data_IF_781469569055
#
_entry.id   IF_781469569055
#
_cell.length_a   1.000
_cell.length_b   1.000
_cell.length_c   1.000
_cell.angle_alpha   90.00
_cell.angle_beta   90.00
_cell.angle_gamma   90.00
#
_symmetry.space_group_name_H-M   'P 1'
#
loop_
_entity.id
_entity.type
_entity.pdbx_description
1 polymer ?
#
# COMPACT_ATOMS: atom_id res chain seq x y z
N UNK A 1 17.33 37.10 19.48
CA UNK A 1 16.39 35.62 19.71
C UNK A 1 14.97 35.93 18.89
N UNK A 2 14.70 35.55 17.40
CA UNK A 2 13.61 35.22 16.77
C UNK A 2 12.88 34.23 17.64
N UNK A 3 11.38 34.82 17.74
CA UNK A 3 10.40 33.96 18.26
C UNK A 3 9.84 32.85 17.19
N UNK A 4 10.33 31.69 17.61
CA UNK A 4 9.50 30.64 16.32
C UNK A 4 8.13 30.69 17.25
N UNK A 5 7.05 30.79 15.96
CA UNK A 5 5.13 30.93 16.68
C UNK A 5 5.30 29.24 16.39
N UNK A 6 5.62 28.23 17.18
CA UNK A 6 5.56 27.47 17.75
C UNK A 6 3.82 26.92 17.55
N UNK A 7 2.60 27.57 16.86
CA UNK A 7 1.25 27.37 16.78
C UNK A 7 1.05 26.41 16.12
N UNK A 8 1.71 25.73 14.52
CA UNK A 8 0.69 25.14 13.69
C UNK A 8 1.32 23.57 13.10
N UNK A 9 2.85 23.41 13.64
CA UNK A 9 3.26 22.14 13.08
C UNK A 9 3.43 21.04 13.63
N UNK A 10 2.39 20.61 14.68
CA UNK A 10 1.84 19.44 15.50
C UNK A 10 0.88 18.26 14.46
N UNK A 11 0.21 19.27 13.75
CA UNK A 11 -0.98 18.34 13.10
C UNK A 11 -0.45 18.08 11.78
N UNK A 12 0.42 18.43 10.96
CA UNK A 12 1.27 17.87 9.74
C UNK A 12 2.37 16.66 10.07
N UNK A 13 2.82 16.58 11.26
CA UNK A 13 3.55 15.31 11.65
C UNK A 13 2.64 14.27 12.31
N UNK A 14 1.95 14.63 12.89
CA UNK A 14 0.83 13.42 13.49
C UNK A 14 0.23 12.58 12.24
N UNK A 15 -0.30 13.06 11.11
CA UNK A 15 -0.71 12.79 9.99
C UNK A 15 0.10 11.39 9.13
N UNK A 16 1.54 12.38 9.12
CA UNK A 16 2.58 12.25 8.48
C UNK A 16 2.78 10.63 9.47
N UNK A 17 3.28 10.79 10.87
CA UNK A 17 3.62 9.59 10.98
C UNK A 17 1.99 8.48 11.18
N UNK A 18 0.74 8.56 11.32
CA UNK A 18 -0.13 7.86 10.80
C UNK A 18 0.06 7.31 9.87
N UNK A 19 0.41 7.79 8.93
CA UNK A 19 0.39 6.82 7.04
C UNK A 19 1.40 6.24 7.69
N UNK A 20 2.76 6.48 7.53
CA UNK A 20 4.68 6.24 7.83
C UNK A 20 3.77 4.86 8.60
N UNK A 21 3.21 4.37 9.58
CA UNK A 21 2.33 3.32 10.26
C UNK A 21 2.05 2.54 9.82
N UNK A 22 0.80 3.22 8.62
CA UNK A 22 -0.19 2.42 7.93
C UNK A 22 0.52 1.61 6.61
N UNK A 23 1.49 2.18 6.26
CA UNK A 23 2.65 1.70 5.13
C UNK A 23 3.24 1.10 5.60
N UNK A 24 4.07 0.74 6.59
CA UNK A 24 5.12 -0.05 7.41
C UNK A 24 4.39 -1.34 7.77
N UNK A 25 2.91 -1.52 8.25
CA UNK A 25 1.98 -2.43 8.46
C UNK A 25 1.66 -2.87 7.23
N UNK A 26 1.22 -2.37 5.98
CA UNK A 26 0.71 -2.80 4.76
C UNK A 26 2.16 -3.04 3.92
N UNK A 27 3.19 -3.04 4.04
CA UNK A 27 4.29 -3.69 3.51
C UNK A 27 4.73 -4.67 4.14
N UNK A 28 4.70 -5.04 5.40
CA UNK A 28 4.88 -6.44 6.15
C UNK A 28 3.52 -7.44 5.59
N UNK A 29 2.44 -6.42 5.73
CA UNK A 29 1.09 -7.87 5.37
C UNK A 29 1.23 -8.25 4.09
N UNK A 30 2.29 -7.33 3.17
CA UNK A 30 2.04 -7.77 1.35
C UNK A 30 3.35 -8.80 1.66
N UNK A 31 4.52 -8.77 2.61
CA UNK A 31 5.25 -9.95 2.85
C UNK A 31 4.87 -11.03 3.22
N UNK A 32 4.31 -11.00 3.86
CA UNK A 32 3.47 -12.32 4.78
C UNK A 32 2.13 -12.96 3.86
N UNK A 33 1.86 -12.27 2.86
CA UNK A 33 0.63 -12.28 1.67
C UNK A 33 -0.31 -12.57 2.63
N UNK A 34 -0.62 -11.67 3.37
CA UNK A 34 -2.16 -11.24 4.25
C UNK A 34 -2.87 -10.32 2.89
N UNK A 35 -3.05 -10.38 1.83
CA UNK A 35 -3.76 -9.64 0.66
C UNK A 35 -5.10 -9.16 1.08
N UNK A 36 -5.59 -10.18 2.14
CA UNK A 36 -7.34 -8.89 2.88
C UNK A 36 -6.89 -7.93 3.43
N UNK A 37 -5.71 -7.80 4.33
CA UNK A 37 -5.18 -6.95 4.99
C UNK A 37 -4.47 -5.89 4.60
N UNK A 38 -3.71 -6.31 3.45
CA UNK A 38 -3.43 -4.98 2.16
C UNK A 38 -4.41 -4.22 1.93
N UNK A 39 -6.10 -4.88 1.33
CA UNK A 39 -6.73 -4.15 0.82
C UNK A 39 -7.57 -3.15 1.54
N UNK A 40 -7.72 -3.74 3.36
CA UNK A 40 -8.36 -3.53 4.78
C UNK A 40 -7.46 -2.24 4.82
N UNK A 41 -5.85 -1.90 4.75
CA UNK A 41 -4.91 -0.96 5.33
C UNK A 41 -5.23 0.15 4.08
N UNK A 42 -5.20 -0.43 2.89
CA UNK A 42 -5.02 0.82 1.60
C UNK A 42 -5.91 1.50 1.49
N UNK A 43 -7.37 1.41 2.39
CA UNK A 43 -8.44 2.35 2.40
C UNK A 43 -8.46 3.01 3.58
N UNK A 44 -7.49 2.69 4.74
CA UNK A 44 -7.26 3.42 5.68
C UNK A 44 -5.72 4.61 5.44
N UNK A 45 -5.25 4.53 4.69
CA UNK A 45 -4.03 5.06 3.89
C UNK A 45 -4.80 6.29 3.15
N UNK A 46 -5.44 5.95 1.76
CA UNK A 46 -6.47 7.04 1.01
C UNK A 46 -7.16 7.93 2.41
N UNK A 47 -7.57 6.99 3.21
CA UNK A 47 -8.16 8.33 3.90
C UNK A 47 -7.43 9.40 4.71
N UNK A 48 -6.27 8.64 4.78
CA UNK A 48 -4.82 9.63 5.80
C UNK A 48 -4.41 10.17 4.55
N UNK A 49 -3.99 9.88 3.78
CA UNK A 49 -3.64 10.86 1.86
C UNK A 49 -4.62 12.05 1.65
N UNK A 50 -6.19 11.63 1.75
CA UNK A 50 -6.97 12.79 1.57
C UNK A 50 -7.06 13.82 2.82
N UNK A 51 -6.34 13.75 3.65
CA UNK A 51 -6.58 14.63 5.08
C UNK A 51 -5.31 15.28 4.64
N UNK A 52 -3.84 14.51 4.02
CA UNK A 52 -2.82 15.10 3.86
C UNK A 52 -2.74 16.21 2.68
N UNK A 53 -2.94 15.37 1.90
CA UNK A 53 -3.34 16.93 0.65
C UNK A 53 -4.03 18.29 0.61
N UNK A 54 -4.76 18.25 2.00
CA UNK A 54 -5.24 19.20 2.41
C UNK A 54 -4.65 20.34 3.16
N UNK A 55 -3.12 19.62 3.34
CA UNK A 55 -2.45 20.57 4.47
C UNK A 55 -1.59 21.98 3.51
N UNK A 56 -1.69 23.03 3.62
CA UNK A 56 -1.21 23.94 3.23
C UNK A 56 -0.07 24.89 4.25
N UNK A 57 0.49 24.24 5.04
CA UNK A 57 1.96 24.74 5.46
C UNK A 57 2.98 23.87 5.34
N UNK A 58 3.90 24.67 5.69
CA UNK A 58 5.29 24.42 5.11
C UNK A 58 6.03 22.70 5.91
N UNK A 59 6.53 22.12 5.33
CA UNK A 59 7.22 21.09 5.48
C UNK A 59 8.86 20.96 5.91
N UNK A 60 8.66 20.39 6.68
CA UNK A 60 10.15 20.68 7.53
C UNK A 60 10.81 19.17 6.83
N UNK A 61 12.09 19.04 7.73
CA UNK A 61 13.27 18.13 7.43
C UNK A 61 12.29 16.66 7.50
N UNK A 62 12.16 16.75 8.83
CA UNK A 62 11.49 15.12 9.56
C UNK A 62 10.02 14.64 8.73
N UNK A 63 9.39 15.73 8.12
CA UNK A 63 8.42 15.56 7.51
C UNK A 63 8.96 15.33 5.86
N UNK A 64 10.00 15.62 5.36
CA UNK A 64 10.42 15.36 3.96
C UNK A 64 11.10 13.74 4.55
N UNK A 65 11.55 13.73 5.69
CA UNK A 65 12.50 12.26 5.26
C UNK A 65 11.11 11.01 5.88
N UNK A 66 9.97 11.19 6.56
CA UNK A 66 9.08 10.32 6.91
C UNK A 66 8.56 10.19 5.20
N UNK A 67 8.25 10.99 4.19
CA UNK A 67 7.70 11.05 3.10
C UNK A 67 8.26 10.07 2.40
N UNK A 68 9.93 10.02 2.47
CA UNK A 68 10.78 9.58 1.48
C UNK A 68 10.94 8.10 2.14
N UNK A 69 10.69 7.63 3.35
CA UNK A 69 10.20 6.35 3.89
C UNK A 69 9.35 6.05 3.24
N UNK A 70 7.89 6.58 3.16
CA UNK A 70 6.50 5.95 2.70
C UNK A 70 7.02 5.53 1.66
N UNK A 71 7.24 6.51 0.93
CA UNK A 71 7.35 6.04 -0.86
C UNK A 71 8.32 4.88 -1.10
N UNK A 72 9.06 4.67 -0.31
CA UNK A 72 9.93 3.73 -0.60
C UNK A 72 9.12 2.36 -0.36
N UNK A 73 8.23 2.51 0.91
CA UNK A 73 6.98 1.16 1.57
C UNK A 73 6.19 1.02 0.22
N UNK A 74 5.92 2.03 -0.33
CA UNK A 74 5.10 2.03 -1.27
C UNK A 74 5.63 1.43 -2.40
N UNK A 75 6.79 1.61 -3.10
CA UNK A 75 7.26 0.83 -4.08
C UNK A 75 7.65 -0.70 -3.63
N UNK A 76 7.42 -1.04 -2.27
CA UNK A 76 7.72 -2.19 -2.02
C UNK A 76 6.73 -3.38 -1.85
N UNK A 77 5.53 -2.20 -1.85
CA UNK A 77 4.26 -3.06 -1.88
C UNK A 77 3.72 -3.02 -2.99
N UNK A 78 4.11 -2.01 -3.91
CA UNK A 78 3.29 -2.26 -5.59
C UNK A 78 4.35 -3.49 -6.16
N UNK A 79 6.13 -3.61 -5.76
CA UNK A 79 6.57 -5.03 -6.47
C UNK A 79 6.11 -5.61 -5.66
N UNK A 80 5.57 -6.23 -4.12
CA UNK A 80 5.19 -7.63 -3.97
C UNK A 80 3.99 -8.01 -4.80
N UNK A 81 2.94 -7.01 -4.77
CA UNK A 81 1.37 -6.73 -5.30
C UNK A 81 1.52 -7.19 -6.74
N UNK A 82 2.33 -7.03 -7.79
CA UNK A 82 2.46 -6.82 -8.96
C UNK A 82 3.19 -8.69 -9.06
N UNK A 83 4.24 -9.12 -8.23
CA UNK A 83 4.18 -10.32 -8.18
C UNK A 83 3.38 -11.39 -7.94
N UNK A 84 2.54 -11.12 -6.87
CA UNK A 84 1.29 -11.73 -6.49
C UNK A 84 -0.09 -11.98 -8.08
N UNK A 85 -0.22 -10.51 -8.60
CA UNK A 85 -0.93 -10.74 -9.35
C UNK A 85 -0.41 -11.57 -10.74
N UNK A 86 0.95 -11.47 -11.28
CA UNK A 86 1.21 -12.15 -11.87
C UNK A 86 1.08 -13.95 -11.85
N UNK A 87 1.50 -14.60 -10.41
CA UNK A 87 1.21 -15.68 -10.02
C UNK A 87 -0.10 -15.85 -9.86
N UNK A 88 -1.23 -15.38 -9.56
CA UNK A 88 -2.60 -15.35 -9.88
C UNK A 88 -2.80 -15.37 -11.24
N UNK A 89 -2.68 -14.73 -12.42
CA UNK A 89 -2.97 -15.16 -13.44
C UNK A 89 -2.45 -15.99 -14.24
N UNK A 90 -1.53 -16.51 -13.62
CA UNK A 90 -1.02 -18.04 -13.76
C UNK A 90 -1.91 -19.42 -13.37
N UNK A 91 -1.96 -19.14 -12.28
CA UNK A 91 -3.14 -19.96 -11.54
C UNK A 91 -4.58 -20.23 -12.09
N UNK A 92 -5.13 -19.17 -12.69
CA UNK A 92 -6.28 -19.48 -13.55
C UNK A 92 -6.34 -19.77 -14.71
N UNK A 93 -5.17 -19.51 -15.45
CA UNK A 93 -4.89 -19.88 -16.93
C UNK A 93 -4.72 -21.52 -16.64
N UNK A 94 -3.91 -21.89 -15.65
CA UNK A 94 -3.85 -22.91 -15.44
C UNK A 94 -5.54 -23.95 -14.80
N UNK A 95 -5.51 -23.46 -14.36
CA UNK A 95 -7.34 -23.80 -14.21
C UNK A 95 -8.40 -23.86 -15.28
N UNK A 96 -8.26 -22.60 -15.97
CA UNK A 96 -8.87 -22.53 -17.24
C UNK A 96 -8.51 -23.97 -18.29
N UNK A 97 -7.23 -24.16 -18.20
CA UNK A 97 -6.69 -25.35 -19.24
C UNK A 97 -7.20 -26.69 -18.62
N UNK A 98 -6.69 -27.06 -17.43
CA UNK A 98 -7.43 -27.96 -16.54
C UNK A 98 -8.78 -28.29 -17.08
N UNK A 99 -9.69 -27.08 -16.65
CA UNK A 99 -11.18 -27.39 -17.00
C UNK A 99 -11.47 -27.68 -18.66
N UNK A 100 -10.96 -27.31 -19.44
CA UNK A 100 -11.25 -27.29 -21.08
C UNK A 100 -10.83 -28.84 -21.23
N UNK A 101 -9.33 -29.37 -20.94
CA UNK A 101 -9.34 -30.78 -20.99
C UNK A 101 -9.95 -31.81 -20.25
N UNK A 102 -10.53 -31.44 -19.47
CA UNK A 102 -11.76 -32.23 -18.44
C UNK A 102 -12.64 -32.03 -19.12
N UNK A 103 -13.27 -31.37 -20.10
CA UNK A 103 -14.43 -31.36 -20.31
C UNK A 103 -13.97 -31.59 -21.98
N UNK A 104 -13.13 -31.84 -22.44
CA UNK A 104 -12.85 -32.83 -24.00
C UNK A 104 -12.70 -33.93 -23.85
N UNK A 105 -11.77 -34.50 -22.41
CA UNK A 105 -11.80 -36.19 -22.03
C UNK A 105 -13.47 -36.73 -21.91
N UNK A 106 -14.36 -35.67 -21.03
CA UNK A 106 -15.65 -36.22 -20.98
C UNK A 106 -16.52 -36.34 -21.92
N UNK A 107 -16.02 -35.35 -22.97
CA UNK A 107 -17.52 -35.14 -23.95
C UNK A 107 -16.50 -36.68 -25.40
N UNK A 108 -15.02 -37.43 -25.11
CA UNK A 108 -14.56 -38.04 -26.03
C UNK A 108 -14.68 -39.61 -25.57
N UNK A 109 -15.74 -39.71 -24.78
CA UNK A 109 -15.72 -41.31 -23.62
C UNK A 109 -17.53 -41.43 -23.59
#
# INVERSE_FOLDING_TARGET
MNAIKMGDTVIANSELTNLLGIMRDMHNAALDEQWNTVEALDQQRNTVLDRISNFTDGINQNDTDMIVEILQLDQGVLSLTQKHLDFAATQVSSTVVENKVRKAYHDHI
#
